data_IF_429584402211
#
_entry.id   IF_429584402211
#
_cell.length_a   1.000
_cell.length_b   1.000
_cell.length_c   1.000
_cell.angle_alpha   90.00
_cell.angle_beta   90.00
_cell.angle_gamma   90.00
#
_symmetry.space_group_name_H-M   'P 1'
#
loop_
_entity.id
_entity.type
_entity.pdbx_description
1 polymer ?
#
# COMPACT_ATOMS: atom_id res chain seq x y z
N UNK A 1 11.42 -18.85 -15.43
CA UNK A 1 10.29 -18.11 -15.13
C UNK A 1 9.75 -16.90 -15.32
N UNK A 2 8.48 -16.67 -16.11
CA UNK A 2 8.72 -15.12 -16.09
C UNK A 2 8.49 -14.02 -14.85
N UNK A 3 8.67 -13.39 -14.97
CA UNK A 3 8.81 -12.21 -13.77
C UNK A 3 7.63 -10.81 -13.92
N UNK A 4 7.06 -10.19 -13.21
CA UNK A 4 6.70 -8.56 -13.14
C UNK A 4 6.95 -8.42 -11.44
N UNK A 5 6.60 -6.82 -11.53
CA UNK A 5 6.77 -6.00 -10.42
C UNK A 5 5.50 -6.28 -9.57
N UNK A 6 5.33 -6.19 -8.19
CA UNK A 6 4.28 -6.79 -7.57
C UNK A 6 2.46 -5.30 -7.56
N UNK A 7 3.47 -4.24 -8.24
CA UNK A 7 2.96 -3.18 -8.41
C UNK A 7 3.31 -2.38 -9.73
N UNK A 8 2.16 -1.50 -10.62
CA UNK A 8 2.43 -0.93 -11.94
C UNK A 8 2.73 0.62 -11.26
N UNK A 9 2.82 1.16 -12.70
CA UNK A 9 2.80 2.78 -12.05
C UNK A 9 1.42 3.19 -12.35
N UNK A 10 0.65 4.31 -12.22
CA UNK A 10 -0.34 4.89 -12.06
C UNK A 10 -1.13 4.57 -13.04
N UNK A 11 -0.34 4.82 -14.12
CA UNK A 11 -0.70 4.52 -15.59
C UNK A 11 -1.46 3.23 -15.72
N UNK A 12 -1.15 1.92 -15.11
CA UNK A 12 -1.12 0.93 -15.47
C UNK A 12 0.11 0.40 -16.35
N UNK A 13 1.07 0.89 -16.59
CA UNK A 13 2.64 0.49 -17.14
C UNK A 13 3.80 -0.20 -16.33
N UNK A 14 3.97 -1.19 -16.67
CA UNK A 14 5.04 -1.78 -15.68
C UNK A 14 6.23 -0.82 -15.38
N UNK A 15 7.05 -1.03 -14.11
CA UNK A 15 8.23 0.01 -13.99
C UNK A 15 9.54 -0.66 -15.26
N UNK A 16 10.16 0.71 -15.57
CA UNK A 16 11.18 0.41 -16.43
C UNK A 16 11.87 -0.90 -16.44
N UNK A 17 12.55 -0.50 -14.81
CA UNK A 17 13.46 -1.46 -14.08
C UNK A 17 13.54 -1.25 -13.02
N UNK A 18 14.63 -2.11 -12.05
CA UNK A 18 14.37 -1.74 -10.47
C UNK A 18 14.70 -0.83 -9.73
N UNK A 19 15.33 -0.02 -10.64
CA UNK A 19 15.96 1.76 -9.97
C UNK A 19 14.74 2.22 -10.20
N UNK A 20 13.63 2.50 -11.30
CA UNK A 20 12.57 3.24 -11.31
C UNK A 20 11.78 2.56 -9.97
N UNK A 21 11.50 1.46 -9.55
CA UNK A 21 10.45 1.18 -8.32
C UNK A 21 11.46 1.18 -6.92
N UNK A 22 12.84 1.22 -7.27
CA UNK A 22 13.56 1.94 -5.71
C UNK A 22 13.04 3.67 -5.57
N UNK A 23 12.65 4.24 -6.40
CA UNK A 23 12.86 5.39 -6.32
C UNK A 23 11.01 5.80 -5.50
N UNK A 24 10.58 4.60 -6.24
CA UNK A 24 9.22 4.86 -5.43
C UNK A 24 9.21 4.18 -3.86
N UNK A 25 9.63 3.46 -3.81
CA UNK A 25 9.94 2.40 -1.99
C UNK A 25 11.55 3.87 -1.44
N UNK A 26 11.62 4.82 -2.02
CA UNK A 26 12.66 5.42 -1.05
C UNK A 26 11.41 6.37 -0.22
N UNK A 27 10.86 6.57 -1.05
CA UNK A 27 9.14 7.64 -0.19
C UNK A 27 8.70 6.56 0.98
N UNK A 28 8.94 5.67 1.20
CA UNK A 28 8.40 5.04 2.52
C UNK A 28 9.18 5.14 3.56
N UNK A 29 8.34 5.37 4.92
CA UNK A 29 8.98 5.71 5.96
C UNK A 29 9.09 4.42 7.11
N UNK A 30 8.11 3.17 7.00
CA UNK A 30 8.13 2.16 7.45
C UNK A 30 8.02 1.03 6.54
N UNK A 31 8.19 -0.47 7.15
CA UNK A 31 7.73 -1.61 6.35
C UNK A 31 8.81 -2.28 5.27
N UNK A 32 10.83 -1.34 5.46
CA UNK A 32 11.45 -1.77 4.62
C UNK A 32 12.45 -3.55 5.47
N UNK A 33 13.00 -3.99 3.66
CA UNK A 33 13.00 -5.32 3.90
C UNK A 33 14.61 -4.84 5.38
N UNK A 34 14.87 -6.21 6.26
CA UNK A 34 15.67 -6.47 7.30
C UNK A 34 15.19 -6.14 8.63
N UNK A 35 15.01 -4.91 8.48
CA UNK A 35 14.29 -3.98 10.28
C UNK A 35 13.13 -3.07 9.85
N UNK A 36 12.25 -3.64 11.05
CA UNK A 36 11.17 -2.87 10.92
C UNK A 36 11.38 -1.18 11.76
N UNK A 37 10.56 -0.42 11.65
CA UNK A 37 10.86 0.90 12.60
C UNK A 37 10.60 0.04 14.27
N UNK A 38 9.88 -1.11 14.30
CA UNK A 38 9.46 -1.40 15.61
C UNK A 38 11.16 -1.82 16.13
N UNK A 39 12.17 -1.88 15.53
CA UNK A 39 13.54 -2.23 15.76
C UNK A 39 13.68 -3.98 16.15
N UNK A 40 12.38 -4.77 15.44
CA UNK A 40 12.62 -5.83 14.97
C UNK A 40 13.12 -6.71 13.24
N UNK A 41 13.23 -7.97 13.14
CA UNK A 41 13.28 -8.41 11.92
C UNK A 41 11.88 -8.26 11.33
N UNK A 42 11.96 -7.91 10.00
CA UNK A 42 11.35 -7.56 8.56
C UNK A 42 11.83 -8.14 7.69
N UNK A 43 11.09 -9.31 7.45
CA UNK A 43 11.24 -10.23 6.28
C UNK A 43 10.78 -9.65 4.91
N UNK A 44 10.00 -8.61 5.05
CA UNK A 44 9.20 -8.66 3.73
C UNK A 44 9.65 -7.11 3.33
N UNK A 45 8.69 -6.72 2.54
CA UNK A 45 8.64 -5.50 2.34
C UNK A 45 7.14 -4.73 2.27
N UNK A 46 6.74 -3.21 3.08
CA UNK A 46 5.68 -2.82 2.53
C UNK A 46 5.50 -2.19 1.31
N UNK A 47 4.13 -1.66 0.66
CA UNK A 47 3.93 -1.05 -0.21
C UNK A 47 2.64 -0.02 0.48
N UNK A 48 2.57 1.17 0.85
CA UNK A 48 1.44 1.58 1.02
C UNK A 48 0.85 2.98 0.11
N UNK A 49 -0.59 3.37 0.41
CA UNK A 49 -1.41 4.33 -0.27
C UNK A 49 -0.17 5.85 -0.18
N UNK A 50 0.94 6.23 0.77
CA UNK A 50 1.38 7.19 0.68
C UNK A 50 2.30 7.07 -0.95
N UNK A 51 2.78 6.26 -1.06
CA UNK A 51 3.55 5.96 -2.16
C UNK A 51 3.10 5.59 -3.47
N UNK A 52 2.46 4.75 -2.99
CA UNK A 52 1.52 3.79 -4.30
C UNK A 52 -0.40 3.95 -4.08
N UNK A 53 -1.06 4.98 -3.69
CA UNK A 53 -2.01 5.26 -3.68
C UNK A 53 -3.18 4.64 -5.13
N UNK A 54 -2.50 4.80 -6.10
CA UNK A 54 -3.15 4.12 -7.24
C UNK A 54 -3.54 2.75 -6.66
N UNK A 55 -2.67 1.68 -6.09
CA UNK A 55 -2.63 0.59 -5.54
C UNK A 55 -3.34 0.07 -4.35
N UNK A 56 -4.14 1.14 -4.09
CA UNK A 56 -5.69 1.33 -2.98
C UNK A 56 -6.80 1.09 -4.44
N UNK A 57 -6.77 2.03 -5.51
CA UNK A 57 -8.34 2.70 -5.75
C UNK A 57 -8.46 1.91 -7.09
N UNK A 58 -7.41 1.73 -8.05
CA UNK A 58 -7.57 1.79 -9.47
C UNK A 58 -6.66 0.12 -10.49
N UNK A 59 -5.56 0.46 -9.17
CA UNK A 59 -4.56 -0.58 -9.86
C UNK A 59 -4.62 -2.06 -9.06
N UNK A 60 -3.96 -2.92 -9.87
CA UNK A 60 -3.94 -4.01 -8.42
C UNK A 60 -2.71 -4.26 -8.29
N UNK A 61 -2.52 -4.29 -7.04
CA UNK A 61 -1.07 -5.29 -7.04
C UNK A 61 -0.97 -6.98 -7.72
N UNK A 62 -0.07 -7.33 -8.07
CA UNK A 62 -0.04 -8.35 -9.02
C UNK A 62 0.66 -9.41 -8.16
N UNK A 63 0.98 -10.37 -9.21
CA UNK A 63 2.08 -11.39 -8.93
C UNK A 63 2.95 -11.26 -9.52
N UNK A 64 4.11 -11.36 -8.60
CA UNK A 64 5.18 -11.17 -9.05
C UNK A 64 6.41 -12.62 -10.10
N UNK A 65 5.72 -13.45 -10.62
CA UNK A 65 6.13 -14.92 -10.97
C UNK A 65 4.78 -15.60 -11.00
N UNK A 66 5.23 -15.99 -12.23
CA UNK A 66 4.29 -17.53 -12.24
C UNK A 66 4.57 -18.56 -11.04
N UNK A 67 3.04 -19.16 -10.60
CA UNK A 67 3.05 -19.88 -9.37
C UNK A 67 1.78 -20.29 -9.26
N UNK A 68 1.45 -21.09 -8.07
CA UNK A 68 0.07 -21.21 -7.78
C UNK A 68 -0.31 -21.04 -6.76
N UNK A 69 -1.59 -20.48 -6.47
CA UNK A 69 -1.95 -20.22 -5.23
C UNK A 69 -2.54 -21.56 -4.24
N UNK A 70 -1.94 -21.64 -3.01
CA UNK A 70 -1.73 -22.49 -2.50
C UNK A 70 -2.90 -22.55 -1.35
N UNK A 71 -2.80 -21.01 -0.80
CA UNK A 71 -3.66 -20.74 0.01
C UNK A 71 -3.67 -19.59 0.52
N UNK A 72 -5.42 -18.94 0.95
CA UNK A 72 -5.23 -17.11 0.73
C UNK A 72 -6.36 -17.17 2.02
N UNK A 73 -6.60 -16.14 2.58
CA UNK A 73 -7.75 -15.43 2.88
C UNK A 73 -8.30 -14.29 1.97
N UNK A 74 -9.59 -14.58 2.03
CA UNK A 74 -10.21 -13.25 1.67
C UNK A 74 -11.75 -13.09 2.15
N UNK A 75 -12.05 -12.26 3.36
CA UNK A 75 -12.98 -11.43 3.69
C UNK A 75 -13.74 -10.60 3.16
N UNK A 76 -15.15 -11.24 3.58
CA UNK A 76 -16.22 -10.31 2.82
C UNK A 76 -16.17 -8.49 4.17
N UNK A 77 -16.00 -8.42 4.79
CA UNK A 77 -15.28 -7.42 5.96
C UNK A 77 -14.18 -7.33 6.03
N UNK A 78 -13.74 -6.22 6.91
CA UNK A 78 -12.10 -6.55 7.61
C UNK A 78 -12.94 -6.85 9.15
N UNK A 79 -11.78 -7.92 9.59
CA UNK A 79 -11.76 -7.99 11.48
C UNK A 79 -11.77 -6.60 12.06
N UNK A 80 -12.43 -6.53 13.47
CA UNK A 80 -12.32 -5.59 14.12
C UNK A 80 -11.36 -5.93 15.63
N UNK A 81 -10.75 -4.72 16.04
CA UNK A 81 -10.64 -4.60 17.42
C UNK A 81 -10.75 -3.34 18.42
N UNK A 82 -11.15 -3.50 19.24
CA UNK A 82 -11.31 -2.71 20.73
C UNK A 82 -10.47 -2.40 21.38
N UNK A 83 -10.05 -0.69 21.67
CA UNK A 83 -9.52 -0.40 22.61
C UNK A 83 -10.24 0.70 22.77
N UNK A 84 -10.55 0.90 24.45
CA UNK A 84 -11.14 1.40 25.29
C UNK A 84 -12.57 1.93 24.33
N UNK A 85 -12.70 3.18 24.40
CA UNK A 85 -14.35 2.77 23.21
C UNK A 85 -13.86 3.42 21.93
N UNK A 86 -12.81 2.91 21.21
CA UNK A 86 -12.39 2.94 19.82
C UNK A 86 -12.17 1.83 19.31
N UNK A 87 -12.85 1.33 17.96
CA UNK A 87 -13.01 0.36 17.54
C UNK A 87 -11.81 0.25 15.97
N UNK A 88 -11.23 -0.10 15.71
CA UNK A 88 -9.80 -0.36 14.57
C UNK A 88 -10.48 -1.64 14.08
N UNK A 89 -10.10 -1.40 12.73
CA UNK A 89 -10.27 -2.50 11.21
C UNK A 89 -8.99 -2.73 10.88
N UNK A 90 -8.40 -4.32 10.18
CA UNK A 90 -7.52 -4.19 9.86
C UNK A 90 -7.47 -5.55 8.69
N UNK A 91 -6.74 -5.20 7.59
CA UNK A 91 -6.77 -6.45 6.79
C UNK A 91 -5.93 -7.61 7.49
N UNK A 92 -6.41 -9.15 7.57
CA UNK A 92 -5.72 -10.38 7.85
C UNK A 92 -5.87 -11.22 6.01
N UNK A 93 -6.41 -10.36 5.07
CA UNK A 93 -6.21 -11.21 3.53
C UNK A 93 -5.10 -11.14 3.29
N UNK A 94 -5.18 -12.19 2.52
CA UNK A 94 -3.78 -12.75 2.20
C UNK A 94 -4.16 -13.75 0.67
N UNK A 95 -3.05 -13.18 0.06
CA UNK A 95 -2.70 -14.59 -1.29
C UNK A 95 -1.53 -15.40 -0.85
N UNK A 96 -0.90 -16.53 -1.21
CA UNK A 96 0.09 -17.55 -1.32
C UNK A 96 0.27 -17.99 -2.60
N UNK A 97 1.51 -17.53 -3.20
CA UNK A 97 1.78 -18.17 -4.42
C UNK A 97 2.97 -19.66 -3.69
N UNK A 98 2.84 -20.53 -4.28
CA UNK A 98 4.42 -21.32 -4.57
C UNK A 98 4.76 -21.46 -5.79
N UNK A 99 5.82 -21.33 -6.03
CA UNK A 99 6.75 -20.51 -7.31
C UNK A 99 7.51 -22.11 -7.28
N UNK A 100 7.45 -22.89 -8.44
CA UNK A 100 8.61 -23.79 -8.59
C UNK A 100 9.44 -23.25 -10.20
N UNK A 101 10.94 -23.36 -9.34
CA UNK A 101 12.00 -23.21 -10.60
C UNK A 101 12.94 -24.41 -10.76
N UNK A 102 12.37 -24.54 -12.37
CA UNK A 102 13.40 -25.80 -12.61
C UNK A 102 14.51 -24.92 -12.94
N UNK A 103 15.44 -26.26 -12.68
CA UNK A 103 17.30 -25.90 -12.92
C UNK A 103 17.44 -26.11 -14.36
N UNK A 104 17.63 -24.88 -14.96
CA UNK A 104 18.26 -25.17 -16.53
C UNK A 104 18.98 -26.03 -16.69
N UNK A 105 19.80 -26.41 -16.24
CA UNK A 105 20.57 -27.28 -16.36
C UNK A 105 20.92 -28.93 -15.96
N UNK A 106 19.73 -29.03 -15.53
CA UNK A 106 19.15 -30.87 -14.75
C UNK A 106 17.66 -30.83 -14.68
N UNK A 107 17.31 -31.47 -15.73
CA UNK A 107 15.44 -31.46 -15.75
C UNK A 107 15.05 -32.04 -14.48
N UNK A 108 15.48 -32.92 -13.49
CA UNK A 108 14.92 -33.75 -12.50
C UNK A 108 15.06 -32.80 -11.52
N UNK A 109 16.01 -32.01 -11.19
CA UNK A 109 16.11 -30.50 -9.69
C UNK A 109 15.52 -29.68 -9.90
N UNK A 110 14.53 -29.19 -9.49
CA UNK A 110 13.86 -27.99 -9.20
C UNK A 110 13.73 -27.20 -7.61
N UNK A 111 13.81 -25.68 -7.63
CA UNK A 111 13.36 -25.09 -6.35
C UNK A 111 12.37 -24.68 -6.18
N UNK A 112 11.94 -25.22 -5.13
CA UNK A 112 10.50 -24.45 -3.94
C UNK A 112 10.73 -23.20 -3.49
N UNK A 113 9.94 -22.18 -4.15
CA UNK A 113 9.78 -21.10 -3.18
C UNK A 113 8.24 -20.24 -2.84
N UNK A 114 7.86 -19.25 -2.09
CA UNK A 114 6.46 -18.81 -1.85
C UNK A 114 6.72 -17.41 -2.00
N UNK A 115 5.87 -16.60 -1.99
CA UNK A 115 5.28 -15.50 -2.13
C UNK A 115 4.56 -15.05 -1.60
N UNK A 116 4.32 -14.11 -0.51
CA UNK A 116 3.24 -13.95 0.48
C UNK A 116 2.59 -12.49 0.14
N UNK A 117 1.36 -12.21 -0.06
CA UNK A 117 0.88 -10.87 -0.11
C UNK A 117 -0.34 -10.75 0.81
N UNK A 118 -0.06 -9.97 2.22
CA UNK A 118 -0.70 -9.77 3.09
C UNK A 118 -1.16 -8.39 3.08
N UNK A 119 -2.11 -8.33 4.01
CA UNK A 119 -2.81 -7.11 3.99
C UNK A 119 -4.07 -6.33 2.82
N UNK A 120 -4.42 -7.46 2.08
CA UNK A 120 -5.17 -7.23 0.72
C UNK A 120 -6.29 -6.62 1.30
N UNK A 121 -7.23 -5.83 0.29
CA UNK A 121 -8.55 -5.95 0.16
C UNK A 121 -9.62 -6.30 1.00
N UNK A 122 -10.63 -6.25 1.12
CA UNK A 122 -11.49 -6.94 1.53
C UNK A 122 -12.71 -7.22 0.32
N UNK A 123 -13.56 -8.22 0.10
CA UNK A 123 -14.34 -8.48 -1.29
C UNK A 123 -15.43 -7.38 -0.80
N UNK A 124 -16.22 -6.86 0.34
CA UNK A 124 -16.77 -5.77 0.12
C UNK A 124 -16.46 -4.31 -0.64
N UNK A 125 -15.13 -3.89 0.33
CA UNK A 125 -14.51 -2.65 -0.29
C UNK A 125 -13.75 -2.64 -1.79
N UNK A 126 -13.99 -3.88 -2.38
CA UNK A 126 -13.78 -4.14 -3.96
C UNK A 126 -15.01 -3.84 -4.25
N UNK A 127 -16.01 -4.43 -4.19
CA UNK A 127 -17.40 -4.82 -4.54
C UNK A 127 -18.21 -3.03 -4.17
N UNK A 128 -18.29 -2.45 -3.61
CA UNK A 128 -19.08 -1.05 -3.24
C UNK A 128 -18.35 -0.41 -4.66
N UNK A 129 -16.97 -0.65 -4.54
CA UNK A 129 -15.90 0.32 -5.89
C UNK A 129 -16.35 0.48 -7.34
N UNK A 130 -16.88 -1.31 -7.59
CA UNK A 130 -17.30 -1.33 -8.78
C UNK A 130 -18.39 -0.96 -8.94
N UNK A 131 -19.68 -0.97 -7.62
CA UNK A 131 -21.10 -1.06 -7.73
C UNK A 131 -20.90 0.96 -8.02
N UNK A 132 -20.29 1.10 -7.14
CA UNK A 132 -20.07 3.00 -7.53
C UNK A 132 -19.98 3.56 -8.44
N UNK A 133 -18.93 2.94 -9.87
CA UNK A 133 -18.52 3.57 -10.92
C UNK A 133 -19.75 2.71 -11.71
N UNK A 134 -20.54 1.53 -11.52
CA UNK A 134 -21.52 1.02 -12.49
C UNK A 134 -22.21 1.59 -12.13
N UNK A 135 -22.93 2.59 -11.01
CA UNK A 135 -24.58 3.35 -11.28
C UNK A 135 -23.58 4.98 -11.56
N UNK A 136 -22.64 4.90 -11.42
CA UNK A 136 -21.82 6.72 -11.54
C UNK A 136 -22.16 7.24 -10.14
N UNK A 137 -22.35 6.99 -9.11
CA UNK A 137 -22.75 7.46 -8.10
C UNK A 137 -21.80 7.95 -7.23
N UNK A 138 -20.64 7.37 -6.93
CA UNK A 138 -19.20 8.11 -6.77
C UNK A 138 -17.93 7.54 -7.45
N UNK A 139 -17.52 8.60 -8.32
CA UNK A 139 -16.53 8.20 -9.22
C UNK A 139 -15.57 8.87 -8.73
N UNK A 140 -14.29 8.12 -7.92
CA UNK A 140 -12.97 8.76 -7.14
C UNK A 140 -11.81 9.64 -8.38
N UNK A 141 -11.83 8.63 -9.23
CA UNK A 141 -10.41 8.77 -10.35
C UNK A 141 -11.12 8.65 -11.76
N UNK A 142 -10.96 9.30 -12.80
CA UNK A 142 -11.15 9.83 -13.98
C UNK A 142 -9.95 9.41 -15.01
N UNK A 143 -9.49 8.68 -15.77
CA UNK A 143 -8.77 9.11 -17.05
C UNK A 143 -9.73 9.27 -17.98
N UNK A 144 -8.56 10.74 -18.41
CA UNK A 144 -9.12 11.56 -19.98
C UNK A 144 -8.82 10.55 -21.35
N UNK A 145 -10.03 10.47 -21.99
CA UNK A 145 -10.17 9.81 -23.21
C UNK A 145 -9.32 10.55 -24.84
N UNK A 146 -9.50 12.20 -24.17
CA UNK A 146 -8.85 12.84 -25.45
C UNK A 146 -8.67 14.09 -24.26
N UNK A 147 -7.48 14.70 -25.15
CA UNK A 147 -6.51 15.82 -24.72
C UNK A 147 -7.86 16.94 -24.12
N UNK A 148 -8.10 17.31 -23.21
CA UNK A 148 -8.80 18.58 -22.55
C UNK A 148 -8.52 19.29 -21.95
N UNK A 149 -8.87 20.62 -22.25
CA UNK A 149 -8.32 21.89 -21.15
C UNK A 149 -8.42 22.00 -19.64
N UNK A 150 -8.01 21.87 -19.15
CA UNK A 150 -8.15 22.49 -17.76
C UNK A 150 -7.61 24.18 -17.49
N UNK A 151 -7.84 24.60 -16.29
CA UNK A 151 -7.93 26.15 -15.83
C UNK A 151 -7.62 26.26 -14.31
N UNK A 152 -7.34 27.45 -14.13
CA UNK A 152 -7.70 27.83 -12.58
C UNK A 152 -8.40 27.97 -11.73
N UNK A 153 -9.07 28.57 -11.15
CA UNK A 153 -10.00 28.64 -10.17
C UNK A 153 -11.31 29.57 -11.05
N UNK A 154 -12.42 29.53 -11.28
CA UNK A 154 -13.37 30.30 -11.40
C UNK A 154 -13.12 31.83 -10.98
N UNK A 155 -13.51 32.54 -11.57
CA UNK A 155 -13.62 34.04 -10.99
C UNK A 155 -11.69 34.80 -11.04
N UNK A 156 -10.85 33.37 -11.48
CA UNK A 156 -9.60 34.11 -11.26
C UNK A 156 -9.51 35.45 -12.33
N UNK A 157 -8.44 36.22 -12.19
CA UNK A 157 -7.71 37.33 -13.53
C UNK A 157 -6.99 35.87 -14.04
N UNK A 158 -6.43 34.45 -13.98
CA UNK A 158 -5.58 33.89 -15.04
C UNK A 158 -6.67 32.72 -15.29
N UNK A 159 -7.89 32.78 -15.27
CA UNK A 159 -9.37 31.98 -15.59
C UNK A 159 -9.42 31.48 -17.45
N UNK A 160 -9.00 32.44 -17.87
CA UNK A 160 -8.46 32.35 -19.13
C UNK A 160 -7.85 31.48 -20.14
N UNK A 161 -6.54 31.63 -19.00
CA UNK A 161 -5.59 30.53 -19.75
C UNK A 161 -5.82 29.20 -19.31
N UNK A 162 -5.59 28.27 -20.50
CA UNK A 162 -5.98 26.99 -20.73
C UNK A 162 -4.62 26.50 -20.61
N UNK A 163 -4.52 25.16 -20.00
CA UNK A 163 -3.25 23.95 -20.40
C UNK A 163 -4.43 22.68 -20.41
N UNK A 164 -3.77 22.86 -21.68
CA UNK A 164 -3.91 20.98 -22.50
C UNK A 164 -3.24 20.00 -22.25
N UNK A 165 -4.26 19.21 -21.20
CA UNK A 165 -3.85 18.16 -20.40
C UNK A 165 -4.07 16.84 -21.63
N UNK A 166 -3.14 16.12 -21.57
CA UNK A 166 -3.38 14.99 -22.92
C UNK A 166 -3.92 13.90 -22.14
N UNK A 167 -4.85 13.31 -23.53
CA UNK A 167 -5.49 11.56 -23.13
C UNK A 167 -4.00 11.02 -22.55
N UNK A 168 -4.60 9.96 -21.43
CA UNK A 168 -4.55 9.08 -20.61
C UNK A 168 -3.98 9.81 -19.35
N UNK A 169 -3.94 10.87 -19.28
CA UNK A 169 -4.02 11.95 -17.58
C UNK A 169 -4.95 11.53 -17.00
N UNK A 170 -4.57 11.23 -15.58
CA UNK A 170 -5.70 10.43 -14.72
C UNK A 170 -5.47 11.39 -13.75
N UNK A 171 -6.81 12.08 -13.11
CA UNK A 171 -7.38 12.95 -12.12
C UNK A 171 -8.56 12.35 -10.95
N UNK A 172 -8.25 12.79 -10.01
CA UNK A 172 -9.03 12.69 -8.80
C UNK A 172 -9.97 13.77 -8.61
N UNK A 173 -11.08 13.47 -8.89
CA UNK A 173 -12.26 14.23 -8.55
C UNK A 173 -11.86 14.73 -6.93
N UNK A 174 -12.57 16.27 -6.70
CA UNK A 174 -12.48 16.60 -5.35
C UNK A 174 -13.98 15.69 -4.49
N UNK A 175 -14.78 16.33 -5.40
CA UNK A 175 -16.48 15.85 -5.03
C UNK A 175 -16.18 14.46 -6.19
N UNK A 176 -16.34 13.17 -5.73
CA UNK A 176 -16.62 11.99 -6.26
C UNK A 176 -18.61 11.80 -6.36
N UNK A 177 -19.24 12.68 -5.98
CA UNK A 177 -20.34 12.43 -6.14
C UNK A 177 -20.79 13.15 -7.47
N UNK A 178 -20.03 14.09 -7.93
CA UNK A 178 -19.77 15.15 -8.58
C UNK A 178 -21.41 16.36 -8.81
N UNK A 179 -21.74 16.20 -7.54
CA UNK A 179 -23.28 17.12 -7.03
C UNK A 179 -22.59 18.53 -7.04
N UNK A 180 -21.33 18.42 -6.37
CA UNK A 180 -21.51 20.10 -7.13
C UNK A 180 -20.23 20.34 -7.82
N UNK A 181 -20.99 21.31 -8.37
CA UNK A 181 -20.60 22.37 -10.09
C UNK A 181 -20.42 23.62 -9.70
N UNK A 182 -19.48 23.70 -9.99
CA UNK A 182 -19.21 25.55 -9.96
C UNK A 182 -19.67 25.93 -11.36
N UNK A 183 -20.36 27.09 -11.88
CA UNK A 183 -20.90 27.72 -12.96
C UNK A 183 -20.17 28.69 -13.04
N UNK A 184 -19.66 28.96 -14.54
CA UNK A 184 -18.40 30.23 -14.51
C UNK A 184 -18.63 30.35 -16.64
N UNK A 185 -18.23 31.73 -16.55
CA UNK A 185 -18.22 32.38 -18.08
C UNK A 185 -16.48 31.86 -18.37
N UNK A 186 -16.82 31.52 -19.78
CA UNK A 186 -15.56 31.48 -20.90
C UNK A 186 -15.33 32.52 -21.90
N UNK A 187 -15.43 33.87 -21.82
CA UNK A 187 -16.28 34.93 -22.56
C UNK A 187 -17.69 35.16 -22.37
N UNK A 188 -18.34 34.67 -23.70
CA UNK A 188 -20.06 34.60 -23.55
C UNK A 188 -20.72 33.38 -23.41
N UNK A 189 -19.90 32.17 -23.09
CA UNK A 189 -20.72 31.32 -22.87
C UNK A 189 -20.70 30.33 -21.49
N UNK A 190 -21.59 30.19 -21.06
CA UNK A 190 -21.62 29.80 -19.49
C UNK A 190 -21.12 28.33 -20.21
N UNK A 191 -20.36 27.49 -18.49
CA UNK A 191 -20.25 26.16 -18.48
C UNK A 191 -20.44 25.80 -17.11
N UNK A 192 -20.96 24.38 -16.88
CA UNK A 192 -20.25 23.68 -15.53
C UNK A 192 -18.89 23.51 -15.47
N UNK A 193 -17.69 23.53 -14.11
CA UNK A 193 -17.03 23.17 -14.07
C UNK A 193 -16.47 22.10 -12.98
N UNK A 194 -16.20 21.13 -13.43
CA UNK A 194 -15.35 20.44 -12.07
C UNK A 194 -14.06 20.45 -11.37
N UNK A 195 -13.97 20.36 -10.05
CA UNK A 195 -12.67 20.77 -9.64
C UNK A 195 -11.76 19.22 -9.60
N UNK A 196 -10.91 19.34 -9.98
CA UNK A 196 -9.99 18.02 -9.72
C UNK A 196 -8.76 18.45 -9.72
N UNK A 197 -8.38 17.44 -9.07
CA UNK A 197 -6.43 17.03 -8.48
C UNK A 197 -6.21 16.15 -10.04
N UNK A 198 -5.00 16.98 -10.44
CA UNK A 198 -4.07 16.14 -11.30
C UNK A 198 -3.15 15.15 -10.57
N UNK A 199 -3.52 13.45 -10.86
CA UNK A 199 -2.36 12.25 -10.50
C UNK A 199 -1.42 11.68 -11.37
N UNK A 200 -2.09 12.52 -12.31
CA UNK A 200 -0.92 11.28 -13.66
C UNK A 200 -1.14 12.37 -14.87
N UNK A 201 -0.44 12.70 -15.46
CA UNK A 201 -0.11 13.59 -16.82
C UNK A 201 0.45 12.57 -17.82
N UNK A 202 -0.50 12.73 -18.84
CA UNK A 202 -0.20 11.12 -19.52
C UNK A 202 0.69 12.12 -21.28
N UNK A 203 0.82 11.79 -21.85
CA UNK A 203 1.86 11.92 -22.96
C UNK A 203 1.50 11.91 -24.43
N UNK A 204 2.04 12.94 -24.74
CA UNK A 204 1.53 13.55 -26.01
C UNK A 204 2.68 13.22 -27.08
N UNK A 205 1.58 12.18 -27.91
CA UNK A 205 2.63 11.18 -29.17
C UNK A 205 2.62 12.42 -30.30
N UNK A 206 4.02 12.74 -30.30
CA UNK A 206 4.45 13.09 -31.75
C UNK A 206 5.71 13.95 -31.60
N UNK A 207 5.61 15.14 -32.48
CA UNK A 207 6.90 15.94 -33.21
C UNK A 207 7.48 16.92 -31.69
N UNK A 208 8.33 17.56 -32.44
CA UNK A 208 9.67 18.69 -31.20
C UNK A 208 8.04 19.20 -30.41
N UNK A 209 7.30 20.05 -31.46
CA UNK A 209 6.29 21.27 -30.72
C UNK A 209 5.41 20.98 -29.87
N UNK A 210 5.35 19.45 -29.42
CA UNK A 210 4.20 19.16 -28.16
C UNK A 210 5.17 19.06 -27.08
N UNK A 211 6.71 19.07 -26.99
CA UNK A 211 7.63 19.44 -25.86
C UNK A 211 7.07 20.76 -24.99
N UNK A 212 6.76 21.81 -25.34
CA UNK A 212 5.88 22.73 -24.53
C UNK A 212 5.18 22.56 -23.97
N UNK A 213 4.10 22.07 -24.74
CA UNK A 213 2.63 21.78 -24.29
C UNK A 213 2.64 20.58 -22.95
N UNK A 214 3.63 19.71 -23.49
CA UNK A 214 4.28 18.51 -22.34
C UNK A 214 5.02 19.15 -21.14
N UNK A 215 5.91 20.33 -21.12
CA UNK A 215 6.06 20.41 -19.57
C UNK A 215 5.05 21.49 -19.17
N UNK A 216 3.77 22.02 -19.95
CA UNK A 216 3.18 22.99 -19.25
C UNK A 216 2.16 22.42 -18.98
N UNK A 217 1.46 20.96 -19.23
CA UNK A 217 0.71 20.03 -18.57
C UNK A 217 1.35 19.30 -17.80
N UNK A 218 2.69 18.80 -17.58
CA UNK A 218 3.56 18.45 -16.56
C UNK A 218 3.29 19.09 -15.12
N UNK A 219 3.35 20.72 -15.24
CA UNK A 219 3.70 21.50 -14.26
C UNK A 219 2.31 21.33 -13.49
N UNK A 220 1.35 20.62 -13.86
CA UNK A 220 -0.26 20.84 -13.26
C UNK A 220 -0.27 19.42 -12.75
N UNK A 221 0.97 18.18 -12.48
CA UNK A 221 1.12 17.44 -11.41
C UNK A 221 1.04 17.86 -10.20
N UNK A 222 0.13 17.13 -9.40
CA UNK A 222 -0.09 17.49 -7.71
C UNK A 222 -1.00 18.49 -7.95
N UNK A 223 -1.22 19.59 -8.97
CA UNK A 223 -2.41 20.63 -8.67
C UNK A 223 -3.70 20.26 -8.67
N UNK A 224 -4.20 21.46 -7.93
CA UNK A 224 -6.44 21.53 -8.39
C UNK A 224 -5.89 22.36 -9.66
N UNK A 225 -7.36 21.85 -10.74
CA UNK A 225 -7.28 22.44 -11.45
C UNK A 225 -8.71 22.38 -12.03
N UNK A 226 -9.83 22.99 -13.12
CA UNK A 226 -10.56 23.06 -12.78
C UNK A 226 -11.18 22.38 -14.61
N UNK A 227 -12.14 21.31 -14.77
CA UNK A 227 -12.57 21.12 -16.04
C UNK A 227 -13.74 21.57 -16.53
N UNK A 228 -13.85 22.51 -17.17
CA UNK A 228 -15.31 22.26 -18.32
C UNK A 228 -15.63 21.01 -18.29
N UNK A 229 -17.36 21.15 -18.23
CA UNK A 229 -18.05 19.48 -18.22
C UNK A 229 -19.27 19.97 -18.73
N UNK A 230 -20.02 20.54 -19.20
CA UNK A 230 -21.41 21.14 -20.12
C UNK A 230 -20.95 22.55 -20.53
N UNK A 231 -21.59 22.51 -21.66
CA UNK A 231 -21.74 24.38 -22.04
C UNK A 231 -23.11 24.29 -22.21
N UNK A 232 -23.43 25.54 -21.96
CA UNK A 232 -24.90 25.62 -22.51
C UNK A 232 -24.99 26.32 -23.64
N UNK A 233 -26.51 26.04 -24.04
CA UNK A 233 -26.86 26.18 -24.78
C UNK A 233 -26.91 25.89 -26.50
N UNK A 234 -26.32 24.44 -26.43
CA UNK A 234 -26.08 23.74 -27.42
C UNK A 234 -26.49 22.18 -26.80
N UNK A 235 -27.35 21.71 -27.57
CA UNK A 235 -28.13 20.62 -27.18
C UNK A 235 -27.54 19.34 -27.03
N UNK A 236 -26.40 19.27 -26.12
CA UNK A 236 -25.68 18.10 -25.67
C UNK A 236 -26.07 17.58 -23.85
N UNK A 237 -26.57 16.42 -23.85
CA UNK A 237 -26.98 15.94 -21.76
C UNK A 237 -25.51 16.28 -21.56
N UNK A 238 -25.49 16.44 -20.66
CA UNK A 238 -24.27 16.44 -19.31
C UNK A 238 -23.66 14.87 -19.42
N UNK A 239 -24.47 13.82 -19.50
CA UNK A 239 -23.82 12.76 -19.55
C UNK A 239 -23.50 12.57 -20.74
N UNK A 240 -23.45 12.79 -21.81
CA UNK A 240 -22.94 12.60 -23.09
C UNK A 240 -21.86 13.71 -22.99
N UNK A 241 -21.56 14.32 -22.05
CA UNK A 241 -20.25 15.22 -22.19
C UNK A 241 -19.21 14.32 -21.11
N UNK A 242 -19.74 13.96 -20.33
CA UNK A 242 -18.95 13.52 -19.18
C UNK A 242 -18.35 12.11 -19.96
N UNK A 243 -19.67 11.16 -20.27
CA UNK A 243 -18.61 9.91 -21.69
C UNK A 243 -17.80 10.09 -22.25
N UNK A 244 -17.85 11.21 -23.10
CA UNK A 244 -16.77 11.76 -24.18
C UNK A 244 -15.20 12.47 -23.31
N UNK A 245 -15.40 12.87 -22.62
CA UNK A 245 -14.56 13.45 -21.01
C UNK A 245 -13.70 12.17 -20.77
N UNK A 246 -13.78 11.29 -20.00
CA UNK A 246 -12.76 10.27 -19.15
C UNK A 246 -13.78 9.24 -19.09
N UNK A 247 -13.18 8.03 -18.84
CA UNK A 247 -13.55 6.54 -18.01
C UNK A 247 -13.15 6.81 -16.93
N UNK A 248 -14.36 6.46 -15.88
CA UNK A 248 -14.31 6.11 -14.70
C UNK A 248 -13.18 5.05 -14.59
N UNK A 249 -12.10 5.25 -13.43
CA UNK A 249 -11.10 4.58 -12.60
C UNK A 249 -11.64 3.38 -11.73
N UNK A 250 -11.90 1.99 -11.72
CA UNK A 250 -12.55 1.25 -10.80
C UNK A 250 -11.78 0.21 -10.40
N UNK A 251 -11.57 -0.35 -9.41
CA UNK A 251 -11.62 -1.84 -8.68
C UNK A 251 -12.36 -2.82 -9.80
N UNK A 252 -11.25 -4.15 -9.92
CA UNK A 252 -12.23 -5.32 -11.04
C UNK A 252 -12.02 -6.10 -9.29
N UNK A 253 -12.78 -7.43 -9.65
CA UNK A 253 -12.47 -8.60 -8.97
C UNK A 253 -11.27 -9.42 -9.11
N UNK A 254 -10.67 -9.48 -8.23
CA UNK A 254 -9.71 -10.46 -8.80
C UNK A 254 -9.93 -12.13 -9.43
N UNK A 255 -9.35 -12.11 -10.27
CA UNK A 255 -9.35 -13.08 -11.61
C UNK A 255 -9.28 -14.70 -10.65
N UNK A 256 -8.58 -14.39 -9.41
CA UNK A 256 -8.24 -15.75 -8.81
C UNK A 256 -9.70 -16.35 -8.26
N UNK A 257 -10.51 -15.39 -8.05
CA UNK A 257 -11.58 -15.40 -6.64
C UNK A 257 -12.53 -16.17 -7.64
N UNK A 258 -12.46 -15.56 -9.12
CA UNK A 258 -13.62 -16.47 -10.41
C UNK A 258 -13.53 -17.22 -11.12
N UNK A 259 -12.13 -17.61 -11.35
CA UNK A 259 -11.10 -18.26 -12.06
C UNK A 259 -11.75 -19.92 -12.88
N UNK A 260 -13.01 -20.31 -11.54
CA UNK A 260 -13.28 -21.90 -11.81
C UNK A 260 -14.52 -21.75 -12.54
N UNK A 261 -15.04 -20.23 -12.88
CA UNK A 261 -16.38 -19.75 -13.44
C UNK A 261 -17.58 -19.01 -12.33
N UNK A 262 -18.16 -18.24 -12.31
CA UNK A 262 -19.20 -17.64 -11.39
C UNK A 262 -19.34 -18.52 -10.53
N UNK A 263 -20.43 -19.77 -10.43
CA UNK A 263 -21.19 -20.57 -9.87
C UNK A 263 -19.90 -21.23 -9.08
N UNK A 264 -18.32 -21.65 -8.88
CA UNK A 264 -17.01 -22.08 -8.52
C UNK A 264 -16.48 -21.04 -8.19
N UNK A 265 -16.98 -19.91 -7.54
CA UNK A 265 -16.32 -18.62 -6.87
C UNK A 265 -15.56 -19.10 -5.45
N UNK A 266 -14.14 -19.07 -5.48
CA UNK A 266 -13.15 -19.50 -4.00
C UNK A 266 -14.18 -18.83 -2.80
N UNK A 267 -14.37 -19.19 -1.61
CA UNK A 267 -14.87 -19.43 -0.51
C UNK A 267 -14.63 -17.87 0.02
N UNK A 268 -15.29 -16.66 0.40
CA UNK A 268 -15.50 -15.83 0.80
C UNK A 268 -15.84 -16.24 2.18
N UNK A 269 -14.34 -15.94 3.11
CA UNK A 269 -14.34 -16.20 4.55
C UNK A 269 -14.62 -15.48 5.72
N UNK A 270 -15.86 -16.04 6.32
CA UNK A 270 -16.97 -15.24 7.07
C UNK A 270 -15.97 -15.14 8.68
N UNK A 271 -15.71 -16.41 8.76
CA UNK A 271 -15.00 -17.04 10.43
C UNK A 271 -13.10 -16.46 10.32
N UNK A 272 -12.49 -15.77 9.14
CA UNK A 272 -11.33 -15.96 9.30
C UNK A 272 -10.29 -16.64 9.18
N UNK A 273 -11.05 -18.25 8.74
CA UNK A 273 -10.28 -19.48 8.65
C UNK A 273 -9.04 -18.89 7.49
N UNK A 274 -8.13 -19.93 7.30
CA UNK A 274 -7.45 -19.94 5.95
C UNK A 274 -7.98 -20.75 4.90
N UNK A 275 -8.18 -20.63 3.74
CA UNK A 275 -8.75 -21.64 2.26
C UNK A 275 -7.37 -22.05 1.57
N UNK A 276 -7.55 -23.15 1.62
CA UNK A 276 -6.81 -24.08 0.32
C UNK A 276 -7.37 -24.33 -1.40
N UNK A 277 -7.24 -23.93 -1.82
CA UNK A 277 -7.54 -24.36 -2.96
C UNK A 277 -7.59 -25.87 -3.39
N UNK A 278 -9.02 -26.37 -3.53
CA UNK A 278 -8.84 -28.05 -3.65
C UNK A 278 -7.69 -28.46 -5.02
N UNK A 279 -8.40 -27.35 -6.07
CA UNK A 279 -7.44 -27.84 -7.48
C UNK A 279 -6.11 -26.51 -7.72
N UNK A 280 -5.09 -27.23 -8.20
CA UNK A 280 -3.99 -26.44 -8.13
C UNK A 280 -4.60 -24.67 -8.87
N UNK A 281 -4.10 -23.89 -8.68
CA UNK A 281 -4.90 -22.66 -9.96
C UNK A 281 -3.36 -21.29 -9.74
N UNK A 282 -2.90 -22.23 -11.15
CA UNK A 282 -2.43 -21.11 -11.85
C UNK A 282 -2.78 -19.93 -11.92
N UNK A 283 -1.81 -18.94 -11.05
CA UNK A 283 -1.30 -17.57 -11.26
C UNK A 283 -0.48 -17.18 -12.42
N UNK A 284 -0.54 -16.67 -13.36
CA UNK A 284 0.67 -15.73 -13.95
C UNK A 284 1.38 -15.00 -13.18
N UNK A 285 2.57 -13.89 -13.84
CA UNK A 285 3.51 -13.22 -13.19
C UNK A 285 2.16 -12.17 -13.83
N UNK A 286 2.32 -11.24 -12.93
CA UNK A 286 1.83 -10.05 -13.51
C UNK A 286 -0.11 -9.62 -13.62
N UNK A 287 -0.57 -10.93 -13.22
CA UNK A 287 -1.87 -11.53 -12.70
C UNK A 287 -2.49 -10.38 -11.42
N UNK A 288 -3.67 -10.09 -11.37
CA UNK A 288 -4.03 -9.40 -10.42
C UNK A 288 -4.19 -10.18 -9.23
N UNK A 289 -3.77 -10.09 -7.73
CA UNK A 289 -3.67 -10.64 -6.67
C UNK A 289 -5.28 -9.64 -5.88
N UNK A 290 -4.84 -8.92 -5.91
CA UNK A 290 -5.99 -7.59 -5.00
C UNK A 290 -5.27 -6.01 -5.20
N UNK A 291 -5.95 -5.46 -3.37
CA UNK A 291 -5.51 -4.19 -3.74
C UNK A 291 -5.26 -3.74 -2.48
N UNK A 292 -4.19 -2.36 -1.79
CA UNK A 292 -3.68 -2.57 -0.60
C UNK A 292 -5.30 -2.26 0.43
N UNK A 293 -5.12 -3.05 1.24
CA UNK A 293 -6.06 -3.29 2.11
C UNK A 293 -5.82 -2.56 3.54
N UNK A 294 -6.99 -2.01 4.07
CA UNK A 294 -6.63 -1.51 5.67
C UNK A 294 -5.99 -1.63 6.42
N UNK A 295 -5.19 -1.20 7.20
CA UNK A 295 -4.70 -1.25 8.54
C UNK A 295 -4.94 0.38 9.40
N UNK A 296 -5.80 0.16 10.59
CA UNK A 296 -6.45 1.45 11.76
C UNK A 296 -4.78 0.67 12.67
N UNK A 297 -4.42 1.67 13.40
CA UNK A 297 -3.45 1.23 14.26
C UNK A 297 -3.27 2.42 15.05
N UNK A 298 -3.47 2.17 16.50
CA UNK A 298 -3.47 3.19 17.66
C UNK A 298 -2.35 4.26 17.28
N UNK A 299 -2.56 5.46 17.15
CA UNK A 299 -1.56 6.77 17.48
C UNK A 299 -1.12 6.87 18.67
N UNK A 300 -1.99 6.96 19.85
CA UNK A 300 -1.68 6.99 20.91
C UNK A 300 -2.52 6.15 21.97
N UNK A 301 -1.92 6.35 23.47
CA UNK A 301 -2.64 5.51 24.56
C UNK A 301 -3.95 5.92 24.57
N UNK A 302 -4.33 7.24 24.32
CA UNK A 302 -5.94 8.23 24.33
C UNK A 302 -6.63 7.17 23.38
N UNK A 303 -6.74 6.35 22.92
CA UNK A 303 -6.97 6.04 22.01
C UNK A 303 -7.45 5.91 20.65
N UNK A 304 -6.77 7.29 20.11
CA UNK A 304 -6.84 7.83 19.09
C UNK A 304 -6.09 6.59 18.16
N UNK A 305 -7.28 6.74 16.85
CA UNK A 305 -6.84 5.87 15.61
C UNK A 305 -6.01 6.61 14.37
N UNK A 306 -5.10 6.27 13.62
CA UNK A 306 -4.50 6.18 12.38
C UNK A 306 -4.73 5.26 11.62
N UNK A 307 -4.45 5.49 10.10
CA UNK A 307 -4.61 4.50 9.37
C UNK A 307 -3.60 4.64 8.04
N UNK A 308 -3.26 3.58 7.61
CA UNK A 308 -2.67 3.14 6.17
C UNK A 308 -3.55 2.15 5.22
N UNK A 309 -3.74 2.42 3.80
CA UNK A 309 -3.41 1.56 3.14
C UNK A 309 -2.24 0.61 2.84
N UNK A 310 -2.10 -0.60 2.81
CA UNK A 310 -0.61 -1.63 2.72
C UNK A 310 -0.64 -2.83 2.28
N UNK A 311 -0.25 -3.43 1.24
CA UNK A 311 0.53 -4.70 1.50
C UNK A 311 1.87 -4.98 1.88
N UNK A 312 1.80 -5.79 3.24
CA UNK A 312 3.10 -6.74 3.25
C UNK A 312 3.30 -7.72 2.35
N UNK A 313 4.74 -7.50 1.32
CA UNK A 313 5.04 -8.65 0.32
C UNK A 313 6.33 -9.58 0.76
N UNK A 314 6.34 -10.41 1.54
CA UNK A 314 7.45 -11.78 1.76
C UNK A 314 7.29 -12.20 0.42
N UNK A 315 9.24 -13.41 0.43
CA UNK A 315 9.61 -14.25 -0.42
C UNK A 315 10.45 -14.90 0.25
N UNK A 316 9.87 -16.49 0.90
CA UNK A 316 10.95 -16.87 1.17
C UNK A 316 10.70 -18.14 1.34
N UNK A 317 11.13 -19.48 1.47
CA UNK A 317 11.43 -20.99 1.16
C UNK A 317 11.61 -21.96 2.38
N UNK A 318 11.26 -23.06 2.98
CA UNK A 318 12.24 -23.97 3.65
C UNK A 318 13.68 -24.51 3.59
N UNK A 319 13.51 -24.27 2.02
CA UNK A 319 14.99 -24.65 2.11
C UNK A 319 15.83 -23.47 1.55
N UNK A 320 17.41 -23.63 1.88
CA UNK A 320 18.67 -23.17 1.03
C UNK A 320 18.04 -22.71 -0.14
N UNK A 321 18.42 -21.28 -1.24
CA UNK A 321 18.23 -21.51 -2.12
C UNK A 321 19.93 -21.71 -2.94
N UNK A 322 19.25 -23.05 -4.08
CA UNK A 322 20.58 -23.90 -4.63
C UNK A 322 21.43 -22.41 -5.57
N UNK A 323 22.23 -22.54 -6.20
CA UNK A 323 23.43 -21.78 -6.88
C UNK A 323 22.58 -21.32 -8.25
N UNK A 324 21.90 -22.42 -8.79
CA UNK A 324 21.35 -21.94 -9.53
C UNK A 324 20.71 -20.50 -10.17
N UNK A 325 19.74 -21.38 -8.74
CA UNK A 325 18.51 -20.40 -8.97
C UNK A 325 19.30 -18.58 -8.13
N UNK A 326 19.96 -18.45 -7.55
CA UNK A 326 20.95 -17.23 -7.07
C UNK A 326 21.49 -16.64 -8.39
N UNK A 327 22.21 -17.65 -9.09
CA UNK A 327 22.89 -17.27 -10.25
C UNK A 327 21.68 -16.78 -11.54
N UNK A 328 20.76 -17.31 -11.42
CA UNK A 328 19.31 -16.93 -12.84
C UNK A 328 18.34 -15.56 -11.84
N UNK A 329 18.80 -15.05 -11.00
CA UNK A 329 18.29 -13.84 -10.11
C UNK A 329 19.47 -13.01 -10.49
N UNK A 330 20.35 -12.90 -10.18
CA UNK A 330 21.72 -12.11 -10.61
C UNK A 330 21.91 -12.25 -12.27
N UNK A 331 20.92 -12.48 -13.44
CA UNK A 331 21.06 -12.38 -14.65
C UNK A 331 22.30 -12.78 -15.30
N UNK A 332 22.76 -14.35 -14.95
CA UNK A 332 23.51 -15.30 -14.99
C UNK A 332 25.01 -15.59 -14.90
N UNK A 333 24.88 -14.37 -13.54
CA UNK A 333 26.51 -13.78 -13.04
C UNK A 333 26.78 -14.84 -11.53
N UNK A 334 27.92 -15.65 -12.07
CA UNK A 334 28.53 -16.78 -11.49
C UNK A 334 28.83 -15.55 -9.85
N UNK A 335 29.36 -14.56 -9.94
CA UNK A 335 29.44 -13.73 -8.80
C UNK A 335 27.98 -12.99 -8.90
N UNK A 336 27.11 -13.61 -8.16
CA UNK A 336 26.16 -13.39 -8.08
C UNK A 336 25.61 -12.22 -6.88
N UNK A 337 26.80 -11.98 -6.19
CA UNK A 337 26.79 -10.90 -4.69
C UNK A 337 25.95 -11.36 -3.62
N UNK A 338 25.22 -12.55 -3.74
CA UNK A 338 24.16 -13.13 -2.33
C UNK A 338 24.72 -13.52 -1.45
N UNK A 339 24.17 -12.79 -0.05
CA UNK A 339 24.66 -13.62 1.00
C UNK A 339 23.52 -14.14 1.80
N UNK A 340 23.92 -14.89 2.51
CA UNK A 340 23.14 -15.62 3.47
C UNK A 340 23.83 -15.08 4.39
N UNK A 341 23.17 -14.71 5.76
CA UNK A 341 22.74 -14.31 6.90
C UNK A 341 22.06 -15.51 7.57
N UNK A 342 22.64 -16.43 8.92
CA UNK A 342 22.43 -16.86 9.81
C UNK A 342 21.41 -16.50 10.75
N UNK A 343 20.31 -15.95 10.98
CA UNK A 343 19.68 -15.49 12.70
C UNK A 343 18.72 -16.72 12.58
N UNK A 344 19.02 -17.71 12.82
CA UNK A 344 18.40 -19.09 13.51
C UNK A 344 18.50 -18.76 14.64
N UNK A 345 19.59 -18.40 15.26
CA UNK A 345 20.03 -18.26 16.86
C UNK A 345 18.69 -16.95 17.39
N UNK A 346 18.38 -15.80 16.20
CA UNK A 346 17.41 -15.06 16.57
C UNK A 346 16.09 -14.58 17.60
N UNK A 347 16.08 -13.68 18.01
CA UNK A 347 14.25 -14.07 18.39
C UNK A 347 13.71 -13.50 17.92
N UNK A 348 13.89 -12.33 16.84
CA UNK A 348 12.69 -11.54 15.73
C UNK A 348 13.24 -10.06 16.21
N UNK A 349 13.91 -9.80 17.38
CA UNK A 349 14.02 -8.40 18.23
C UNK A 349 15.49 -8.39 18.32
N UNK A 350 15.76 -6.74 18.30
CA UNK A 350 17.06 -6.20 18.33
C UNK A 350 17.58 -6.37 19.73
N UNK A 351 17.96 -7.63 19.99
CA UNK A 351 18.59 -7.44 21.79
C UNK A 351 20.34 -7.36 21.34
N UNK A 352 20.54 -6.35 22.32
CA UNK A 352 21.99 -6.21 22.34
C UNK A 352 22.97 -7.81 22.65
N UNK A 353 22.14 -9.13 23.25
CA UNK A 353 22.83 -9.88 22.88
C UNK A 353 22.51 -11.04 21.67
N UNK A 354 22.03 -10.28 20.66
CA UNK A 354 22.10 -10.97 19.82
C UNK A 354 22.97 -10.44 18.46
N UNK A 355 23.93 -11.86 18.80
CA UNK A 355 25.22 -11.21 17.59
C UNK A 355 24.56 -11.56 16.15
N UNK A 356 23.97 -11.73 15.50
CA UNK A 356 22.98 -11.40 14.35
C UNK A 356 22.84 -10.00 13.95
N UNK A 357 22.34 -9.30 14.77
CA UNK A 357 22.34 -7.74 14.87
C UNK A 357 22.60 -6.65 15.24
N UNK A 358 23.56 -7.24 15.62
CA UNK A 358 24.69 -6.16 16.11
C UNK A 358 25.56 -5.87 14.92
N UNK A 359 25.84 -6.40 13.56
CA UNK A 359 26.75 -6.05 12.73
C UNK A 359 25.67 -5.06 12.14
N UNK A 360 24.57 -5.62 11.60
CA UNK A 360 23.58 -4.20 11.23
C UNK A 360 22.99 -3.35 12.21
N UNK A 361 23.14 -3.27 13.50
CA UNK A 361 22.56 -1.89 14.58
C UNK A 361 24.02 -1.09 14.35
N UNK A 362 25.35 -1.70 14.52
CA UNK A 362 26.45 -1.10 14.14
C UNK A 362 26.39 0.00 12.94
N UNK A 363 25.52 -0.49 12.28
CA UNK A 363 25.97 0.09 10.67
C UNK A 363 24.18 1.03 10.63
N UNK A 364 23.32 1.43 11.49
CA UNK A 364 22.43 2.27 11.84
C UNK A 364 22.91 3.13 12.50
N UNK A 365 23.34 2.85 13.81
CA UNK A 365 23.72 3.42 15.04
C UNK A 365 25.13 4.58 14.26
N UNK A 366 24.57 5.69 13.91
CA UNK A 366 25.77 6.42 13.19
C UNK A 366 26.31 7.50 14.57
N UNK A 367 25.58 7.55 15.40
CA UNK A 367 25.79 8.66 16.28
C UNK A 367 26.39 7.55 17.74
N UNK A 368 26.44 6.95 17.62
CA UNK A 368 26.81 5.35 18.46
C UNK A 368 25.91 5.60 19.95
N UNK A 369 24.85 6.31 20.09
CA UNK A 369 24.22 6.51 21.65
C UNK A 369 23.59 5.08 22.36
N UNK A 370 23.64 4.37 21.05
CA UNK A 370 23.02 2.88 21.36
C UNK A 370 21.80 2.71 20.90
N UNK A 371 20.93 3.64 20.78
CA UNK A 371 19.28 3.82 20.28
C UNK A 371 19.61 3.80 18.60
N UNK A 372 18.48 3.49 18.19
CA UNK A 372 18.49 3.65 16.54
C UNK A 372 17.13 4.12 16.22
N UNK A 373 17.39 5.73 16.18
CA UNK A 373 16.52 6.70 15.80
C UNK A 373 15.75 6.47 14.22
N UNK A 374 14.57 7.53 13.69
CA UNK A 374 13.88 6.97 12.86
C UNK A 374 14.74 7.56 11.33
N UNK A 375 15.59 9.00 12.41
CA UNK A 375 16.65 9.49 10.78
C UNK A 375 17.58 8.77 10.73
N UNK A 376 18.36 7.63 11.64
CA UNK A 376 18.55 6.93 11.47
C UNK A 376 18.80 5.82 10.56
N UNK A 377 17.77 5.15 10.69
CA UNK A 377 17.05 4.20 10.22
C UNK A 377 16.88 4.77 8.36
N UNK A 378 16.17 5.62 8.09
CA UNK A 378 16.25 6.17 7.05
C UNK A 378 17.08 6.69 6.29
N UNK A 379 18.46 7.01 6.61
CA UNK A 379 19.84 7.42 6.30
C UNK A 379 20.46 5.87 5.71
N UNK A 380 20.44 4.95 6.95
CA UNK A 380 20.67 3.76 6.45
C UNK A 380 20.31 3.18 5.20
N UNK A 381 18.70 2.97 5.35
CA UNK A 381 18.00 2.61 4.03
C UNK A 381 18.22 3.09 2.70
N UNK A 382 18.47 4.87 2.79
CA UNK A 382 18.96 5.63 1.97
C UNK A 382 20.67 5.25 1.00
N UNK A 383 21.55 5.26 1.95
CA UNK A 383 22.74 4.50 1.85
C UNK A 383 22.91 3.14 1.16
N UNK A 384 22.60 1.99 2.14
CA UNK A 384 22.17 1.09 1.96
C UNK A 384 21.57 0.11 0.99
N UNK A 385 20.77 0.67 0.46
CA UNK A 385 19.76 0.01 -0.25
C UNK A 385 20.58 -1.21 -1.23
N UNK A 386 21.50 -0.74 -1.69
CA UNK A 386 22.31 -1.76 -2.75
C UNK A 386 22.69 -3.04 -2.04
N UNK A 387 23.47 -2.81 -0.95
CA UNK A 387 23.96 -4.08 0.48
C UNK A 387 22.98 -4.72 0.33
N UNK A 388 21.44 -4.39 1.03
CA UNK A 388 20.68 -5.50 1.56
C UNK A 388 20.15 -6.21 0.42
N UNK A 389 19.39 -5.57 -0.68
CA UNK A 389 19.07 -6.60 -2.18
C UNK A 389 19.69 -7.82 -2.10
N UNK A 390 20.77 -8.14 -2.09
CA UNK A 390 21.44 -9.31 -1.93
C UNK A 390 21.48 -10.51 -0.47
N UNK A 391 20.83 -9.85 0.06
CA UNK A 391 21.08 -10.44 1.87
C UNK A 391 19.75 -11.21 1.83
N UNK A 392 19.87 -12.62 2.32
CA UNK A 392 18.90 -13.93 2.07
C UNK A 392 19.08 -14.36 3.93
N UNK A 393 17.83 -14.00 4.40
CA UNK A 393 18.27 -14.46 5.75
C UNK A 393 17.39 -15.79 6.38
N UNK A 394 18.16 -16.57 6.96
CA UNK A 394 17.66 -17.66 7.95
C UNK A 394 17.07 -17.27 9.10
N UNK A 395 15.67 -17.11 9.13
CA UNK A 395 15.47 -16.69 10.22
C UNK A 395 13.82 -17.41 10.47
N UNK A 396 13.49 -18.20 11.84
CA UNK A 396 12.37 -18.69 12.32
C UNK A 396 11.13 -18.30 12.24
N UNK A 397 11.16 -17.20 12.15
CA UNK A 397 9.73 -16.13 11.83
C UNK A 397 9.77 -14.68 11.61
N UNK A 398 9.04 -14.01 11.27
CA UNK A 398 9.14 -12.53 11.75
C UNK A 398 8.13 -11.97 12.57
N UNK A 399 7.85 -13.17 13.07
CA UNK A 399 6.62 -12.68 14.19
C UNK A 399 7.27 -13.35 15.90
N UNK A 400 8.15 -12.27 16.30
CA UNK A 400 8.72 -12.66 17.72
C UNK A 400 6.94 -12.89 18.94
N UNK A 401 7.14 -14.05 19.42
CA UNK A 401 6.50 -14.72 20.01
C UNK A 401 6.78 -14.69 21.63
N UNK A 402 7.48 -14.09 22.16
CA UNK A 402 7.40 -14.04 23.83
C UNK A 402 6.67 -13.45 24.28
N UNK A 403 5.90 -13.88 25.03
CA UNK A 403 4.98 -13.88 26.16
C UNK A 403 4.94 -12.41 26.74
N UNK A 404 6.15 -12.63 27.36
CA UNK A 404 6.68 -11.62 28.46
C UNK A 404 6.75 -10.32 27.22
N UNK A 405 7.65 -9.94 26.35
CA UNK A 405 7.33 -8.35 25.91
C UNK A 405 6.33 -7.84 25.18
N UNK A 406 5.17 -8.76 24.58
CA UNK A 406 4.47 -8.16 24.72
C UNK A 406 3.20 -7.88 25.38
N UNK A 407 3.20 -8.98 26.62
CA UNK A 407 2.51 -8.96 27.73
C UNK A 407 3.30 -7.15 28.08
N UNK A 408 4.68 -7.03 28.26
CA UNK A 408 5.19 -6.32 29.00
C UNK A 408 5.04 -4.78 28.41
N UNK A 409 4.75 -4.62 26.38
CA UNK A 409 4.38 -3.70 25.78
C UNK A 409 2.94 -3.39 26.26
N UNK A 410 2.12 -4.00 26.01
CA UNK A 410 0.58 -4.00 26.40
C UNK A 410 0.22 -3.39 28.14
N UNK A 411 1.60 -4.15 28.84
CA UNK A 411 1.34 -3.68 30.79
C UNK A 411 1.93 -2.30 30.51
N UNK A 412 3.08 -1.60 29.86
CA UNK A 412 3.12 -0.43 29.91
C UNK A 412 1.87 0.62 29.23
N UNK A 413 1.54 0.28 27.96
CA UNK A 413 0.24 0.66 28.04
C UNK A 413 -0.93 0.99 28.53
N UNK A 414 -1.23 0.10 29.25
CA UNK A 414 -2.24 -0.01 30.89
C UNK A 414 -1.50 0.69 31.48
N UNK A 415 -0.22 0.12 32.09
CA UNK A 415 0.15 1.50 33.07
C UNK A 415 0.19 2.73 32.72
N UNK A 416 -0.02 3.14 31.31
CA UNK A 416 0.15 4.71 30.70
C UNK A 416 -1.05 5.45 30.99
N UNK A 417 -2.12 4.05 30.68
CA UNK A 417 -3.30 4.55 30.58
C UNK A 417 -4.31 4.56 31.83
N UNK A 418 -3.61 3.98 32.47
CA UNK A 418 -4.15 3.92 34.64
C UNK A 418 -3.62 5.54 34.90
N UNK A 419 -2.25 5.55 34.80
CA UNK A 419 -1.59 6.87 35.01
C UNK A 419 -2.65 8.05 34.97
N UNK A 420 -3.02 7.98 33.20
CA UNK A 420 -3.82 8.96 32.66
C UNK A 420 -5.03 9.01 33.32
N UNK A 421 -5.73 8.00 33.29
CA UNK A 421 -7.18 8.26 34.02
C UNK A 421 -7.35 8.59 35.17
N UNK A 422 -5.74 8.34 36.15
CA UNK A 422 -6.15 8.66 37.34
C UNK A 422 -5.58 9.82 37.72
N UNK A 423 -4.85 10.48 36.61
CA UNK A 423 -4.65 12.15 36.71
C UNK A 423 -5.70 12.79 36.52
N UNK A 424 -6.66 12.41 35.28
CA UNK A 424 -8.13 13.20 34.99
C UNK A 424 -8.42 12.35 36.68
N UNK A 425 -8.83 11.62 36.96
CA UNK A 425 -9.85 11.42 38.41
C UNK A 425 -9.05 12.11 39.66
N UNK A 426 -7.90 12.80 39.84
CA UNK A 426 -7.55 13.45 40.97
C UNK A 426 -7.92 14.78 40.78
N UNK A 427 -7.95 14.82 39.45
CA UNK A 427 -8.33 16.72 39.10
C UNK A 427 -10.02 16.78 39.35
N UNK A 428 -10.39 16.18 40.03
CA UNK A 428 -11.64 16.35 40.59
C UNK A 428 -11.75 16.59 41.78
N UNK A 429 -10.80 16.13 42.58
CA UNK A 429 -10.69 16.52 43.81
C UNK A 429 -9.79 17.66 43.96
N UNK A 430 -9.95 18.58 45.33
CA UNK A 430 -9.53 19.74 45.76
C UNK A 430 -8.52 19.74 46.36
N UNK A 431 -8.32 18.08 46.78
CA UNK A 431 -6.67 18.02 47.62
C UNK A 431 -6.79 15.95 47.65
N UNK A 432 -5.06 15.69 47.33
CA UNK A 432 -4.84 14.72 47.66
C UNK A 432 -5.47 14.01 48.48
N UNK A 433 -5.62 14.20 49.43
CA UNK A 433 -6.52 13.21 50.87
C UNK A 433 -7.49 13.16 50.35
N UNK A 434 -8.31 14.28 49.52
CA UNK A 434 -9.81 14.09 49.13
C UNK A 434 -10.30 12.87 48.18
N UNK A 435 -8.97 12.36 47.19
CA UNK A 435 -8.77 11.50 46.06
C UNK A 435 -8.73 10.05 46.32
N UNK A 436 -7.41 10.36 47.44
CA UNK A 436 -7.12 8.90 48.62
C UNK A 436 -8.45 8.18 48.92
N UNK A 437 -8.93 9.32 48.92
CA UNK A 437 -10.14 8.63 50.30
C UNK A 437 -11.85 8.39 49.51
N UNK A 438 -11.90 8.50 48.09
CA UNK A 438 -12.30 8.08 47.23
C UNK A 438 -12.88 6.99 46.82
N UNK A 439 -13.77 6.65 45.96
CA UNK A 439 -13.72 4.83 45.31
C UNK A 439 -12.33 4.72 44.44
N UNK A 440 -12.29 5.59 43.62
CA UNK A 440 -12.19 5.98 42.52
C UNK A 440 -9.91 5.25 42.40
N UNK A 441 -9.52 5.03 43.33
CA UNK A 441 -7.95 4.45 43.53
C UNK A 441 -8.25 2.87 43.41
N UNK A 442 -8.89 2.50 43.85
CA UNK A 442 -9.64 1.45 43.98
C UNK A 442 -10.04 0.75 42.60
N UNK A 443 -10.74 1.82 42.06
CA UNK A 443 -11.50 1.28 40.71
C UNK A 443 -10.58 1.38 39.81
N UNK A 444 -8.66 1.72 39.54
CA UNK A 444 -7.90 2.06 38.59
C UNK A 444 -7.24 1.04 39.00
N UNK A 445 -6.80 0.33 40.10
CA UNK A 445 -6.16 -0.92 40.21
C UNK A 445 -6.30 -2.42 39.63
N UNK A 446 -8.09 -2.86 39.77
CA UNK A 446 -8.85 -4.07 39.24
C UNK A 446 -8.89 -3.63 37.75
#
# INVERSE_FOLDING_TARGET
MKTAFPICQVDGSQFNDVSALKVLLNGQTSGRYIISKGRGWHGGIHFNNRIAFWAQHFQPVQAMADGELVAYRMAEEYPTTQYLETTSSYSNNFCLLRHTFQNPDKEDESYTFYSLYMHLQSQKEIQDSITAAESASQISYIRLKKNWNSRSEPGSADFDKKVLLPKDSILKLIDPSRATVTKDKIRNTEYDFLKVKVVCVGQYVGNKDKVKIQNEADQKLNQEVWLAIKQYGEGTNPEEFWNNLAEPLTKQMPPWHTKNGPENNLPIVADGTVQVPELPMNIKAGEHLGYLGKYEYLKNAQGNIDQEYRVHLEVFSNDHPPEYFLKALAGGQEEHGFQVIDGSSSTGVMEPANTFFNDIRRAIDTDNDGQISENELVAFYQAATNRLEKVIAKHPSEWYSKEDELAIKYKKLIEKGREIQENKLRSYYQSEEGYQNSPYPEMIES
#
